data_IF_346974313633
#
_entry.id   IF_346974313633
#
_cell.length_a   1.000
_cell.length_b   1.000
_cell.length_c   1.000
_cell.angle_alpha   90.00
_cell.angle_beta   90.00
_cell.angle_gamma   90.00
#
_symmetry.space_group_name_H-M   'P 1'
#
loop_
_entity.id
_entity.type
_entity.pdbx_description
1 polymer ?
#
# COMPACT_ATOMS: atom_id res chain seq x y z
N UNK A 1 42.04 64.51 0.40
CA UNK A 1 42.51 63.22 -0.52
C UNK A 1 42.95 62.28 0.34
N UNK A 2 42.25 61.10 0.22
CA UNK A 2 42.96 59.69 0.55
C UNK A 2 42.52 58.67 0.47
N UNK A 3 42.25 57.75 -0.18
CA UNK A 3 41.11 56.69 -0.57
C UNK A 3 41.33 55.65 0.68
N UNK A 4 39.89 55.43 1.20
CA UNK A 4 39.75 54.50 1.99
C UNK A 4 39.38 53.09 1.27
N UNK A 5 40.35 52.24 0.92
CA UNK A 5 39.54 50.55 0.04
C UNK A 5 38.85 49.85 1.31
N UNK A 6 37.79 49.22 0.38
CA UNK A 6 37.13 48.49 1.20
C UNK A 6 36.69 47.37 0.36
N UNK A 7 37.27 45.89 0.06
CA UNK A 7 37.03 44.75 -0.59
C UNK A 7 36.41 43.83 0.25
N UNK A 8 35.58 42.26 0.17
CA UNK A 8 34.23 42.31 -0.39
C UNK A 8 33.48 41.68 0.45
N UNK A 9 32.21 41.54 0.63
CA UNK A 9 31.64 40.42 1.49
C UNK A 9 30.73 39.78 0.48
N UNK A 10 31.91 38.43 -0.06
CA UNK A 10 31.21 37.14 -0.72
C UNK A 10 30.35 36.53 -0.13
N UNK A 11 28.87 36.66 -1.13
CA UNK A 11 27.93 36.04 0.02
C UNK A 11 28.51 34.62 -0.44
N UNK A 12 28.70 33.72 0.06
CA UNK A 12 28.56 31.72 -0.19
C UNK A 12 27.38 31.41 -0.22
N UNK A 13 26.76 31.40 -1.27
CA UNK A 13 25.80 30.44 -1.51
C UNK A 13 26.16 28.92 -1.23
N UNK A 14 25.87 28.55 0.06
CA UNK A 14 25.92 26.90 0.05
C UNK A 14 24.34 26.47 -0.80
N UNK A 15 24.61 25.65 -1.81
CA UNK A 15 24.05 25.10 -2.87
C UNK A 15 23.57 24.01 -1.91
N UNK A 16 22.65 23.18 -1.33
CA UNK A 16 22.23 22.38 -1.41
C UNK A 16 21.34 21.41 -2.26
N UNK A 17 22.57 20.71 -2.77
CA UNK A 17 22.36 19.89 -3.94
C UNK A 17 21.29 18.75 -3.17
N UNK A 18 19.67 18.78 -3.19
CA UNK A 18 18.51 17.85 -2.95
C UNK A 18 19.57 16.26 -3.91
N UNK A 19 19.86 15.43 -2.83
CA UNK A 19 20.02 14.00 -3.70
C UNK A 19 18.60 13.41 -3.78
N UNK A 20 18.63 13.23 -4.63
CA UNK A 20 17.04 12.68 -5.41
C UNK A 20 17.23 11.24 -4.63
N UNK A 21 16.84 10.79 -3.44
CA UNK A 21 16.68 9.51 -2.91
C UNK A 21 15.91 8.39 -4.07
N UNK A 22 16.58 8.03 -4.65
CA UNK A 22 15.67 6.85 -5.40
C UNK A 22 15.63 5.56 -4.55
N UNK A 23 14.25 4.86 -4.91
CA UNK A 23 14.59 3.77 -3.81
C UNK A 23 15.12 2.91 -3.90
N UNK A 24 15.98 2.28 -3.33
CA UNK A 24 16.54 1.60 -3.81
C UNK A 24 16.39 0.25 -4.49
N UNK A 25 17.48 -0.35 -5.27
CA UNK A 25 16.66 -1.33 -6.51
C UNK A 25 16.13 -2.97 -5.66
N UNK A 26 15.22 -2.64 -5.29
CA UNK A 26 14.56 -3.93 -4.87
C UNK A 26 14.44 -5.13 -5.64
N UNK A 27 14.88 -6.37 -5.39
CA UNK A 27 14.79 -7.63 -6.13
C UNK A 27 13.37 -8.31 -5.70
N UNK A 28 12.37 -8.54 -6.12
CA UNK A 28 11.23 -9.00 -5.88
C UNK A 28 10.91 -10.39 -6.12
N UNK A 29 11.12 -11.40 -5.77
CA UNK A 29 11.40 -12.71 -5.37
C UNK A 29 9.65 -13.63 -5.00
N UNK A 30 8.99 -14.21 -5.88
CA UNK A 30 7.55 -14.38 -5.43
C UNK A 30 7.89 -16.02 -4.10
N UNK A 31 6.84 -15.68 -3.37
CA UNK A 31 6.92 -16.81 -2.80
C UNK A 31 5.58 -17.86 -3.44
N UNK A 32 5.72 -18.67 -2.00
CA UNK A 32 4.52 -20.28 -2.90
C UNK A 32 3.16 -19.27 -2.38
N UNK A 33 2.11 -19.22 -3.43
CA UNK A 33 0.91 -18.38 -3.63
C UNK A 33 -0.56 -19.70 -2.79
N UNK A 34 0.29 -19.24 -1.20
CA UNK A 34 -0.58 -20.34 -0.04
C UNK A 34 -0.44 -19.84 0.99
N UNK A 35 -0.99 -20.24 1.79
CA UNK A 35 -1.11 -19.50 3.49
C UNK A 35 -0.27 -19.81 4.23
N UNK A 36 0.63 -20.89 3.63
CA UNK A 36 2.52 -21.53 4.45
C UNK A 36 3.25 -20.12 4.28
N UNK A 37 3.05 -19.20 3.20
CA UNK A 37 3.78 -18.19 3.72
C UNK A 37 3.87 -16.91 4.31
N UNK A 38 2.59 -17.01 5.04
CA UNK A 38 1.96 -16.21 5.97
C UNK A 38 2.99 -16.29 7.35
N UNK A 39 3.43 -15.33 8.03
CA UNK A 39 3.43 -16.03 9.68
C UNK A 39 2.22 -16.01 10.47
N UNK A 40 2.24 -17.22 11.68
CA UNK A 40 1.25 -17.72 11.98
C UNK A 40 0.65 -18.68 11.38
N UNK A 41 0.92 -19.38 10.19
CA UNK A 41 0.12 -20.46 9.50
C UNK A 41 0.56 -21.76 10.30
N UNK A 42 -1.09 -22.09 10.06
CA UNK A 42 -1.56 -23.68 11.43
C UNK A 42 -1.23 -24.64 9.94
N UNK A 43 -1.15 -25.94 9.93
CA UNK A 43 -0.39 -26.55 9.13
C UNK A 43 -2.21 -27.67 8.84
N UNK A 44 -3.12 -27.66 10.10
CA UNK A 44 -3.60 -28.74 10.78
C UNK A 44 -5.22 -27.94 10.32
N UNK A 45 -5.41 -26.20 10.10
CA UNK A 45 -6.45 -25.30 9.60
C UNK A 45 -5.99 -25.34 7.87
N UNK A 46 -5.29 -24.80 7.65
CA UNK A 46 -4.37 -24.10 6.32
C UNK A 46 -4.41 -22.93 6.34
N UNK A 47 -5.10 -22.07 7.34
CA UNK A 47 -4.98 -20.46 7.60
C UNK A 47 -3.62 -20.15 8.67
N UNK A 48 -3.76 -18.92 7.67
CA UNK A 48 -2.11 -18.24 8.61
C UNK A 48 -2.99 -16.97 9.15
N UNK A 49 -2.90 -16.71 10.30
CA UNK A 49 -3.84 -15.61 11.67
C UNK A 49 -2.95 -15.42 12.80
N UNK A 50 -3.18 -14.74 13.55
CA UNK A 50 -3.71 -13.17 12.84
C UNK A 50 -2.82 -12.93 12.38
N UNK A 51 -2.96 -11.99 11.54
CA UNK A 51 -1.95 -11.20 10.05
C UNK A 51 -2.39 -9.50 10.81
N UNK A 52 -1.20 -8.76 10.48
CA UNK A 52 -1.50 -7.09 10.93
C UNK A 52 -0.20 -6.95 9.29
N UNK A 53 -1.50 -6.15 8.52
CA UNK A 53 -0.84 -5.50 7.20
C UNK A 53 -0.43 -3.91 7.80
N UNK A 54 0.75 -3.61 7.19
CA UNK A 54 0.96 -2.17 7.46
C UNK A 54 1.73 -1.73 5.87
N UNK A 55 2.12 -0.09 5.86
CA UNK A 55 2.91 0.36 5.37
C UNK A 55 4.33 0.04 5.78
N UNK A 56 5.07 0.30 4.36
CA UNK A 56 6.59 -0.08 4.55
C UNK A 56 7.71 0.32 3.96
N UNK A 57 8.78 1.57 4.29
CA UNK A 57 9.04 2.21 3.34
C UNK A 57 9.24 2.66 2.42
N UNK A 58 7.75 3.21 3.19
CA UNK A 58 7.64 4.70 2.44
C UNK A 58 8.40 5.95 2.79
N UNK A 59 9.21 6.02 3.51
CA UNK A 59 10.08 7.31 3.93
C UNK A 59 9.39 8.43 4.29
N UNK A 60 8.08 7.85 5.14
CA UNK A 60 7.42 8.70 5.50
C UNK A 60 6.24 8.52 7.02
N UNK A 61 6.02 9.15 7.80
CA UNK A 61 5.70 8.97 8.77
C UNK A 61 4.51 7.59 9.17
N UNK A 62 3.93 7.03 8.15
CA UNK A 62 2.89 6.39 7.50
C UNK A 62 3.60 4.76 8.12
N UNK A 63 4.95 4.81 8.09
CA UNK A 63 5.71 3.22 7.85
C UNK A 63 5.20 2.99 9.46
N UNK A 64 4.82 1.09 9.28
CA UNK A 64 4.16 0.50 10.39
C UNK A 64 2.39 0.85 10.74
N UNK A 65 1.88 1.63 10.09
CA UNK A 65 0.57 1.74 10.61
C UNK A 65 -0.69 0.61 9.84
N UNK A 66 -1.86 -0.13 10.17
CA UNK A 66 -2.17 -0.75 10.21
C UNK A 66 -3.37 0.12 9.15
N UNK A 67 -3.83 -0.83 8.33
CA UNK A 67 -4.67 -0.50 7.15
C UNK A 67 -6.07 -0.68 7.95
N UNK A 68 -7.01 0.22 7.69
CA UNK A 68 -8.60 0.01 7.70
C UNK A 68 -9.32 -0.11 6.75
N UNK A 69 -10.39 -0.46 6.99
CA UNK A 69 -11.50 -0.55 5.13
C UNK A 69 -12.67 0.80 5.48
N UNK A 70 -12.57 0.94 4.23
CA UNK A 70 -13.19 2.35 3.77
C UNK A 70 -14.33 2.12 2.94
N UNK A 71 -15.51 1.82 2.98
CA UNK A 71 -16.30 1.05 2.09
C UNK A 71 -18.03 1.56 2.43
N UNK A 72 -18.81 1.28 1.02
CA UNK A 72 -19.53 1.91 1.02
C UNK A 72 -20.60 0.50 0.81
N UNK A 73 -21.74 0.27 1.85
CA UNK A 73 -23.14 -0.88 1.82
C UNK A 73 -23.81 -0.60 0.90
N UNK A 74 -24.08 -1.00 -0.17
CA UNK A 74 -24.58 -0.90 -1.28
C UNK A 74 -26.65 -0.94 -0.59
N UNK A 75 -27.37 -0.50 -1.18
CA UNK A 75 -28.76 -0.58 -0.96
C UNK A 75 -29.65 -2.12 -1.52
N UNK A 76 -29.62 -3.21 -0.89
CA UNK A 76 -29.81 -4.17 -1.22
C UNK A 76 -29.09 -5.26 -1.16
N UNK A 77 -27.88 -5.35 0.02
CA UNK A 77 -26.72 -6.30 0.67
C UNK A 77 -25.70 -6.30 -0.28
N UNK A 78 -25.01 -6.33 0.25
CA UNK A 78 -23.19 -6.44 -0.11
C UNK A 78 -22.51 -5.23 0.41
N UNK A 79 -21.60 -5.02 -0.28
CA UNK A 79 -20.34 -4.20 0.68
C UNK A 79 -19.33 -4.31 -0.34
N UNK A 80 -18.23 -3.24 -0.81
CA UNK A 80 -16.78 -2.91 -1.46
C UNK A 80 -16.44 -2.04 -1.03
N UNK A 81 -15.44 -2.11 -1.01
CA UNK A 81 -14.25 -1.10 -0.67
C UNK A 81 -12.70 -0.88 -1.25
N UNK A 82 -11.93 -0.15 -0.12
CA UNK A 82 -10.83 0.02 -0.38
C UNK A 82 -10.62 -0.63 1.14
N UNK A 83 -8.88 -0.59 1.03
CA UNK A 83 -8.13 -1.35 2.32
C UNK A 83 -7.12 0.33 2.37
N UNK A 84 -7.15 1.23 3.59
CA UNK A 84 -6.65 2.58 3.32
C UNK A 84 -5.80 2.71 4.21
N UNK A 85 -5.04 3.28 4.40
CA UNK A 85 -4.35 4.26 5.31
C UNK A 85 -5.06 5.30 6.35
N UNK A 86 -5.18 5.46 7.71
CA UNK A 86 -5.56 6.34 7.89
C UNK A 86 -4.54 7.61 8.28
N UNK A 87 -4.10 8.89 8.01
CA UNK A 87 -3.38 10.18 8.32
C UNK A 87 -3.01 9.78 10.03
N UNK A 88 -4.27 9.75 10.37
CA UNK A 88 -3.83 9.79 12.58
C UNK A 88 -4.35 8.77 12.92
N UNK A 89 -3.54 7.53 13.40
CA UNK A 89 -3.45 6.43 14.02
C UNK A 89 -4.89 6.78 15.39
N UNK A 90 -5.23 7.70 15.66
CA UNK A 90 -5.50 8.62 16.66
C UNK A 90 -7.18 8.40 16.10
N UNK A 91 -7.24 8.20 15.02
CA UNK A 91 -8.92 8.27 14.41
C UNK A 91 -9.22 7.45 14.69
N UNK A 92 -10.46 7.00 15.63
CA UNK A 92 -10.88 6.11 16.27
C UNK A 92 -10.98 4.61 15.60
N UNK A 93 -11.00 4.67 13.87
CA UNK A 93 -10.64 3.65 12.62
C UNK A 93 -9.93 2.36 13.36
N UNK A 94 -10.14 0.93 14.01
CA UNK A 94 -9.91 0.13 14.37
C UNK A 94 -9.70 -0.45 12.89
N UNK A 95 -8.32 -1.10 13.37
CA UNK A 95 -7.50 -2.40 11.90
C UNK A 95 -8.81 -3.54 12.05
N UNK A 96 -8.62 -3.74 11.41
CA UNK A 96 -9.88 -4.75 11.20
C UNK A 96 -8.82 -6.10 11.42
N UNK A 97 -9.46 -6.97 11.86
CA UNK A 97 -8.92 -8.76 11.72
C UNK A 97 -8.26 -8.89 10.21
N UNK A 98 -6.99 -9.35 9.90
CA UNK A 98 -6.56 -10.34 8.73
C UNK A 98 -6.41 -11.76 8.62
N UNK A 99 -6.53 -12.39 8.11
CA UNK A 99 -6.11 -13.84 7.72
C UNK A 99 -5.15 -14.09 6.31
N UNK A 100 -4.66 -15.18 6.38
CA UNK A 100 -4.96 -16.03 4.90
C UNK A 100 -5.44 -17.41 5.10
N UNK A 101 -7.10 -16.79 4.44
CA UNK A 101 -7.47 -18.60 4.25
C UNK A 101 -8.09 -18.43 2.97
N UNK A 102 -8.46 -20.29 2.17
CA UNK A 102 -8.22 -20.66 1.50
C UNK A 102 -7.38 -19.70 0.04
N UNK A 103 -6.23 -19.73 0.42
CA UNK A 103 -5.03 -19.46 -0.17
C UNK A 103 -4.82 -18.15 -0.53
N UNK A 104 -5.73 -17.24 -0.12
CA UNK A 104 -5.96 -15.45 -0.04
C UNK A 104 -6.03 -14.71 1.05
N UNK A 105 -5.02 -13.85 0.49
CA UNK A 105 -5.38 -12.76 2.13
C UNK A 105 -6.76 -12.40 2.04
N UNK A 106 -7.26 -12.24 3.38
CA UNK A 106 -8.77 -11.59 3.50
C UNK A 106 -8.85 -10.99 5.32
N UNK A 107 -10.06 -10.09 4.84
CA UNK A 107 -10.01 -9.37 5.87
C UNK A 107 -11.53 -9.85 6.60
N UNK A 108 -11.61 -9.76 7.88
CA UNK A 108 -13.02 -9.66 8.61
C UNK A 108 -13.31 -8.24 8.26
N UNK A 109 -15.12 -8.10 7.75
CA UNK A 109 -15.37 -7.04 7.51
C UNK A 109 -16.79 -6.89 7.46
N UNK A 110 -17.69 -5.94 7.62
CA UNK A 110 -19.35 -5.49 7.98
C UNK A 110 -19.73 -5.49 6.47
N UNK A 111 -20.22 -6.61 6.08
CA UNK A 111 -20.59 -6.58 4.95
C UNK A 111 -22.65 -5.96 4.89
N UNK A 112 -22.89 -5.56 6.00
CA UNK A 112 -23.97 -4.98 6.02
C UNK A 112 -25.15 -5.66 6.64
N UNK A 113 -25.79 -6.84 5.40
CA UNK A 113 -26.96 -7.27 5.94
C UNK A 113 -26.75 -8.24 6.50
N UNK A 114 -24.93 -9.24 6.02
CA UNK A 114 -24.64 -10.47 6.11
C UNK A 114 -23.43 -10.36 7.35
N UNK A 115 -23.99 -9.05 8.24
CA UNK A 115 -23.00 -9.04 9.24
C UNK A 115 -21.36 -9.29 8.47
N UNK A 116 -20.88 -9.56 9.78
CA UNK A 116 -19.38 -10.04 9.57
C UNK A 116 -18.33 -11.35 8.65
N UNK A 117 -18.00 -10.66 7.29
CA UNK A 117 -17.54 -11.63 7.35
C UNK A 117 -16.29 -11.83 6.60
N UNK A 118 -15.37 -12.63 6.37
CA UNK A 118 -14.00 -12.40 5.44
C UNK A 118 -14.59 -12.40 4.09
N UNK A 119 -13.76 -11.29 4.21
CA UNK A 119 -13.66 -11.05 2.18
C UNK A 119 -12.48 -11.38 1.58
N UNK A 120 -11.80 -11.86 0.43
CA UNK A 120 -10.89 -11.56 -0.13
C UNK A 120 -10.31 -10.12 -0.22
N UNK A 121 -9.16 -10.00 -0.15
CA UNK A 121 -8.56 -8.84 -0.79
C UNK A 121 -8.08 -8.98 -1.96
N UNK A 122 -7.53 -8.08 -3.12
CA UNK A 122 -7.65 -7.86 -3.94
C UNK A 122 -6.86 -6.21 -4.84
N UNK A 123 -5.96 -6.82 -5.87
CA UNK A 123 -5.77 -5.70 -6.61
C UNK A 123 -6.47 -5.22 -8.22
N UNK A 124 -7.64 -4.42 -7.58
CA UNK A 124 -8.75 -4.12 -8.58
C UNK A 124 -8.72 -2.75 -9.80
N UNK A 125 -9.93 -3.40 -10.48
CA UNK A 125 -9.70 -2.70 -11.63
C UNK A 125 -8.99 -2.74 -13.03
N UNK A 126 -8.50 -1.48 -13.67
CA UNK A 126 -7.57 -1.22 -14.39
C UNK A 126 -6.46 -1.34 -14.16
N UNK A 127 -5.50 -1.67 -15.24
CA UNK A 127 -4.34 -1.50 -14.68
C UNK A 127 -3.52 0.01 -13.98
N UNK A 128 -4.24 1.14 -14.37
CA UNK A 128 -4.17 2.17 -13.76
C UNK A 128 -4.84 2.85 -12.62
N UNK A 129 -5.76 1.94 -12.41
CA UNK A 129 -6.46 1.61 -11.18
C UNK A 129 -5.67 0.63 -9.77
N UNK A 130 -5.68 -0.71 -10.41
CA UNK A 130 -5.24 -1.50 -9.56
C UNK A 130 -5.70 -1.21 -8.09
N UNK A 131 -6.73 -1.10 -7.24
CA UNK A 131 -6.61 -0.76 -6.34
C UNK A 131 -6.33 -1.78 -5.13
N UNK A 132 -6.49 -1.65 -3.55
CA UNK A 132 -5.84 -2.60 -2.83
C UNK A 132 -7.47 -2.24 -2.43
N UNK A 133 -8.18 -3.27 -2.24
CA UNK A 133 -9.88 -3.34 -2.01
C UNK A 133 -10.44 -4.70 -1.88
N UNK A 134 -11.75 -4.69 -1.61
CA UNK A 134 -12.81 -5.51 -2.09
C UNK A 134 -14.14 -5.91 -2.37
N UNK A 135 -14.53 -6.94 -2.70
CA UNK A 135 -16.46 -6.95 -3.12
C UNK A 135 -16.27 -6.08 -4.57
N UNK A 136 -15.17 -6.21 -5.44
CA UNK A 136 -15.23 -5.48 -6.83
C UNK A 136 -15.93 -6.13 -8.03
N UNK A 137 -16.62 -7.17 -8.04
CA UNK A 137 -16.92 -7.92 -9.20
C UNK A 137 -17.36 -7.31 -10.22
N UNK A 138 -17.76 -6.15 -10.57
CA UNK A 138 -17.84 -5.93 -11.69
C UNK A 138 -16.76 -4.78 -12.46
N UNK A 139 -15.60 -4.98 -12.07
CA UNK A 139 -14.75 -3.56 -12.58
C UNK A 139 -14.16 -4.15 -13.85
N UNK A 140 -14.11 -3.45 -15.02
CA UNK A 140 -13.99 -3.59 -16.14
C UNK A 140 -12.29 -4.08 -16.38
N UNK A 141 -11.38 -5.19 -16.40
CA UNK A 141 -10.36 -5.59 -16.48
C UNK A 141 -9.80 -5.58 -14.97
N UNK A 142 -7.99 -6.18 -14.52
CA UNK A 142 -8.60 -7.40 -13.87
C UNK A 142 -8.45 -7.29 -12.12
N UNK A 143 -9.25 -7.90 -11.59
CA UNK A 143 -9.04 -8.09 -10.46
C UNK A 143 -7.68 -9.46 -9.82
N UNK A 144 -6.14 -8.58 -9.87
CA UNK A 144 -5.18 -9.62 -9.76
C UNK A 144 -5.14 -9.98 -8.24
N UNK A 145 -5.18 -11.38 -7.92
CA UNK A 145 -4.94 -12.11 -6.81
C UNK A 145 -4.10 -11.41 -6.25
N UNK A 146 -3.70 -11.35 -4.83
CA UNK A 146 -2.77 -10.83 -4.06
C UNK A 146 -1.82 -12.09 -3.66
N UNK A 147 -0.48 -11.82 -4.17
CA UNK A 147 0.30 -12.53 -3.72
C UNK A 147 1.69 -12.53 -2.70
N UNK A 148 2.04 -13.34 -2.37
CA UNK A 148 3.42 -13.09 -0.90
C UNK A 148 4.35 -13.06 -1.75
N UNK A 149 5.31 -12.40 -1.15
CA UNK A 149 6.71 -11.86 -1.95
C UNK A 149 8.48 -11.73 -1.02
N UNK A 150 8.92 -12.34 -1.25
CA UNK A 150 10.01 -11.49 -0.21
C UNK A 150 10.70 -10.52 -1.54
N UNK A 151 11.74 -9.54 -0.54
CA UNK A 151 12.50 -8.70 -0.90
C UNK A 151 13.41 -8.74 -0.53
N UNK A 152 14.50 -8.53 -1.83
CA UNK A 152 16.08 -8.83 -1.50
C UNK A 152 16.63 -7.46 -2.17
N UNK A 153 17.30 -6.96 -1.23
CA UNK A 153 18.24 -5.50 -1.06
C UNK A 153 19.68 -5.45 -1.56
N UNK A 154 20.51 -5.92 -2.47
CA UNK A 154 21.89 -5.54 -2.68
C UNK A 154 22.43 -7.36 -2.06
N UNK A 155 21.44 -8.18 -2.53
CA UNK A 155 21.59 -9.41 -1.98
C UNK A 155 21.10 -9.96 -0.45
N UNK A 156 20.81 -8.63 0.26
CA UNK A 156 20.62 -9.24 1.58
C UNK A 156 18.89 -8.82 1.92
N UNK A 157 17.91 -9.88 1.97
CA UNK A 157 17.08 -10.86 2.48
C UNK A 157 16.27 -9.62 3.50
N UNK A 158 15.26 -8.80 3.17
CA UNK A 158 14.30 -7.73 3.77
C UNK A 158 13.55 -8.41 4.58
N UNK A 159 13.31 -8.34 5.83
CA UNK A 159 12.77 -9.07 7.16
C UNK A 159 11.01 -8.64 6.32
N UNK A 160 10.30 -9.92 6.54
CA UNK A 160 8.82 -9.71 6.31
C UNK A 160 8.11 -10.76 5.10
N UNK A 161 6.78 -10.41 4.90
CA UNK A 161 6.46 -11.01 3.67
C UNK A 161 5.74 -9.55 2.87
N UNK A 162 6.23 -9.83 2.00
CA UNK A 162 5.71 -8.45 1.23
C UNK A 162 4.75 -8.47 0.30
N UNK A 163 3.18 -7.99 0.15
CA UNK A 163 2.20 -8.24 -0.97
C UNK A 163 2.06 -7.07 -2.15
N UNK A 164 1.81 -8.11 -3.22
CA UNK A 164 2.08 -7.69 -4.40
C UNK A 164 1.28 -8.33 -5.44
N UNK A 165 0.99 -8.65 -6.61
CA UNK A 165 0.44 -9.15 -7.59
C UNK A 165 1.58 -8.85 -8.94
N UNK A 166 1.46 -10.33 -9.89
CA UNK A 166 2.01 -9.97 -10.97
C UNK A 166 3.69 -9.77 -11.28
N UNK A 167 4.36 -10.13 -9.82
CA UNK A 167 5.62 -9.95 -9.88
C UNK A 167 6.02 -8.51 -9.51
N UNK A 168 5.16 -7.70 -9.18
CA UNK A 168 5.25 -5.84 -8.76
C UNK A 168 4.69 -5.97 -7.13
N UNK A 169 5.57 -5.40 -6.29
CA UNK A 169 5.38 -5.33 -4.63
C UNK A 169 4.91 -3.60 -4.48
N UNK A 170 5.19 -3.10 -5.47
CA UNK A 170 5.65 -1.58 -5.46
C UNK A 170 4.17 -0.70 -5.48
N UNK A 171 3.83 -0.28 -4.37
CA UNK A 171 2.81 0.29 -4.38
C UNK A 171 2.49 2.30 -4.20
N UNK A 172 1.52 2.62 -4.81
CA UNK A 172 1.29 4.01 -4.66
C UNK A 172 0.51 4.63 -3.73
N UNK A 173 0.58 5.56 -2.89
CA UNK A 173 0.05 6.39 -1.70
C UNK A 173 -0.24 7.37 -2.06
N UNK A 174 -1.75 7.74 -2.62
CA UNK A 174 -2.19 9.00 -2.70
C UNK A 174 -3.15 9.43 -1.68
N UNK A 175 -2.55 10.77 -1.40
CA UNK A 175 -3.86 11.41 -0.17
C UNK A 175 -4.93 11.69 -0.95
N UNK A 176 -6.30 11.17 -0.11
CA UNK A 176 -7.31 11.84 -0.32
C UNK A 176 -8.52 12.23 0.82
N UNK A 177 -9.02 12.92 0.34
CA UNK A 177 -10.17 14.27 1.71
C UNK A 177 -11.62 13.88 1.49
N UNK A 178 -12.38 13.48 1.83
CA UNK A 178 -13.53 13.87 1.66
C UNK A 178 -14.07 14.07 2.92
N UNK A 179 -15.04 14.69 2.63
CA UNK A 179 -16.20 15.16 3.68
C UNK A 179 -16.92 13.67 4.49
N UNK A 180 -16.86 12.54 3.78
CA UNK A 180 -17.45 11.55 4.53
C UNK A 180 -16.87 10.76 4.90
N UNK A 181 -15.54 10.57 4.66
CA UNK A 181 -14.95 9.17 4.66
C UNK A 181 -13.47 10.04 5.32
N UNK A 182 -13.49 11.12 5.72
CA UNK A 182 -12.03 11.89 6.25
C UNK A 182 -11.02 11.67 5.63
N UNK A 183 -9.88 12.12 5.68
CA UNK A 183 -8.29 11.95 5.47
C UNK A 183 -7.83 10.39 5.60
N UNK A 184 -6.91 9.92 4.43
CA UNK A 184 -6.29 8.91 4.07
C UNK A 184 -5.63 8.44 3.08
N UNK A 185 -4.83 7.64 2.62
CA UNK A 185 -3.96 7.12 2.17
C UNK A 185 -4.81 6.42 1.13
N UNK A 186 -5.26 6.31 -0.07
CA UNK A 186 -5.35 5.00 -1.07
C UNK A 186 -4.09 4.77 -2.16
N UNK A 187 -4.60 3.31 -1.80
CA UNK A 187 -3.69 2.20 -2.74
C UNK A 187 -3.71 1.78 -4.01
N UNK A 188 -2.73 1.76 -4.48
CA UNK A 188 -2.75 1.05 -6.09
C UNK A 188 -1.37 -0.01 -6.22
N UNK A 189 -1.69 -0.70 -6.82
CA UNK A 189 -0.52 -1.98 -7.40
C UNK A 189 0.32 -0.90 -8.35
N UNK A 190 1.45 -0.66 -8.39
CA UNK A 190 1.76 -0.03 -9.43
C UNK A 190 2.83 -0.90 -11.02
N UNK A 191 1.83 -1.90 -10.72
CA UNK A 191 2.23 -2.84 -12.09
C UNK A 191 2.68 -2.42 -13.61
N UNK A 192 2.77 -3.27 -14.58
CA UNK A 192 2.88 -2.90 -16.00
C UNK A 192 1.31 -2.10 -16.49
N UNK A 193 1.50 -1.20 -16.75
CA UNK A 193 0.51 -0.34 -17.60
C UNK A 193 -0.47 0.78 -16.53
N UNK A 194 0.77 0.75 -15.19
CA UNK A 194 -0.50 1.24 -14.43
C UNK A 194 0.14 3.19 -14.18
N UNK A 195 0.68 3.73 -15.27
CA UNK A 195 0.96 4.89 -15.11
C UNK A 195 -0.48 5.68 -15.46
N UNK A 196 -0.19 7.04 -14.98
CA UNK A 196 -1.45 7.93 -15.10
C UNK A 196 -1.54 8.23 -16.69
N UNK A 197 -3.27 8.16 -16.79
CA UNK A 197 -3.41 8.46 -18.30
C UNK A 197 -3.76 9.52 -19.01
N UNK A 198 -3.62 10.25 -18.07
CA UNK A 198 -3.64 11.76 -18.35
C UNK A 198 -1.90 12.74 -18.84
N UNK A 199 -1.24 11.85 -17.92
CA UNK A 199 0.18 12.89 -17.83
C UNK A 199 1.21 11.80 -18.15
N UNK A 200 1.06 10.54 -18.94
CA UNK A 200 2.03 9.40 -18.69
C UNK A 200 2.74 8.96 -17.73
N UNK A 201 3.02 9.72 -16.35
CA UNK A 201 3.63 9.28 -15.67
C UNK A 201 3.70 7.93 -14.72
N UNK A 202 4.04 7.44 -14.00
CA UNK A 202 4.10 5.95 -13.34
C UNK A 202 3.44 6.69 -12.28
N UNK A 203 3.90 7.93 -11.29
CA UNK A 203 2.86 8.21 -10.54
C UNK A 203 1.46 9.50 -10.63
N UNK A 204 0.41 9.62 -10.04
CA UNK A 204 -0.64 10.86 -9.62
C UNK A 204 0.27 11.55 -9.37
N UNK A 205 -0.54 12.99 -9.31
CA UNK A 205 -0.04 14.44 -8.52
C UNK A 205 0.29 13.84 -7.02
N UNK A 206 1.35 14.22 -6.23
CA UNK A 206 1.19 14.45 -5.14
C UNK A 206 1.25 12.57 -4.18
N UNK A 207 1.57 11.45 -5.24
CA UNK A 207 1.32 10.30 -5.14
C UNK A 207 3.01 9.85 -4.59
N UNK A 208 3.02 9.10 -3.74
CA UNK A 208 4.25 8.31 -3.58
C UNK A 208 4.35 7.17 -3.50
N UNK A 209 5.56 6.28 -3.40
CA UNK A 209 5.80 5.40 -3.46
C UNK A 209 6.11 4.65 -2.01
N UNK A 210 6.07 3.03 -1.87
CA UNK A 210 6.57 2.30 -0.58
C UNK A 210 5.73 0.98 -1.26
N UNK A 211 6.22 0.06 -0.09
CA UNK A 211 5.49 -1.69 0.01
C UNK A 211 4.22 -1.66 1.58
N UNK A 212 3.82 -2.91 1.11
CA UNK A 212 2.68 -3.39 1.83
C UNK A 212 3.45 -4.53 2.61
N UNK A 213 3.84 -4.27 3.43
CA UNK A 213 3.86 -5.65 4.45
C UNK A 213 3.32 -6.39 5.65
N UNK A 214 3.41 -7.20 5.66
CA UNK A 214 2.69 -8.23 6.80
C UNK A 214 3.50 -8.23 7.54
N UNK A 215 3.24 -7.87 8.96
CA UNK A 215 3.93 -8.13 10.32
C UNK A 215 3.37 -9.59 11.52
N UNK A 216 4.20 -9.74 11.84
CA UNK A 216 3.65 -11.13 12.79
C UNK A 216 4.58 -10.64 13.67
#
# INVERSE_FOLDING_TARGET
MAPKYRFPHGASLFYFTMLASAVPNVTVIPLTSSCVSFPGYDNSTGIATPLKVVADSTGRGIDGISFVPKYATAVGGGSWGFITIPLDASANETAVPMRCGDGSLQAQLNTGINGLLWQTLVAAGTPAESVFGFGLPNLPDPNYELEPYIHDIDGVRQPGVFIGAVNVTTWGFNYQNSSETGEYYFLRLLGPNSHNLATGKQLNEGEFTGYIKVDG
#
